data_IF_603736440389
#
_entry.id   IF_603736440389
#
_cell.length_a   1.000
_cell.length_b   1.000
_cell.length_c   1.000
_cell.angle_alpha   90.00
_cell.angle_beta   90.00
_cell.angle_gamma   90.00
#
_symmetry.space_group_name_H-M   'P 1'
#
loop_
_entity.id
_entity.type
_entity.pdbx_description
1 polymer ?
#
# COMPACT_ATOMS: atom_id res chain seq x y z
N UNK A 1 -13.30 -32.74 21.62
CA UNK A 1 -13.92 -31.35 20.70
C UNK A 1 -15.60 -31.50 20.94
N UNK A 2 -15.91 -30.21 21.01
CA UNK A 2 -17.70 -30.10 21.41
C UNK A 2 -18.10 -30.27 20.08
N UNK A 3 -19.28 -31.30 20.00
CA UNK A 3 -20.14 -31.08 18.60
C UNK A 3 -20.57 -29.30 18.36
N UNK A 4 -20.79 -28.43 18.48
CA UNK A 4 -20.89 -27.14 18.34
C UNK A 4 -19.47 -26.50 17.70
N UNK A 5 -18.50 -27.21 18.18
CA UNK A 5 -17.45 -26.76 17.77
C UNK A 5 -17.39 -27.45 16.46
N UNK A 6 -17.16 -28.53 16.44
CA UNK A 6 -16.97 -29.26 14.97
C UNK A 6 -17.81 -28.57 14.05
N UNK A 7 -18.99 -28.53 14.11
CA UNK A 7 -20.25 -27.78 13.40
C UNK A 7 -19.63 -26.45 13.11
N UNK A 8 -19.14 -25.43 14.10
CA UNK A 8 -18.55 -24.05 13.51
C UNK A 8 -17.30 -24.30 12.47
N UNK A 9 -16.71 -25.11 12.87
CA UNK A 9 -15.13 -25.28 11.85
C UNK A 9 -16.01 -25.59 9.95
N UNK A 10 -17.17 -26.55 10.44
CA UNK A 10 -17.43 -27.29 9.03
C UNK A 10 -18.22 -25.94 8.48
N UNK A 11 -18.61 -25.28 8.90
CA UNK A 11 -19.58 -23.59 8.34
C UNK A 11 -17.90 -22.74 7.86
N UNK A 12 -17.16 -23.02 8.59
CA UNK A 12 -16.05 -22.27 8.09
C UNK A 12 -15.06 -22.60 6.71
N UNK A 13 -15.11 -24.10 6.80
CA UNK A 13 -14.65 -24.93 5.86
C UNK A 13 -15.93 -24.60 4.78
N UNK A 14 -16.87 -24.29 4.78
CA UNK A 14 -17.87 -24.16 3.39
C UNK A 14 -17.15 -22.37 2.85
N UNK A 15 -16.88 -21.74 3.28
CA UNK A 15 -16.25 -20.51 3.24
C UNK A 15 -17.34 -19.22 3.50
N UNK A 16 -18.20 -19.49 4.46
CA UNK A 16 -19.05 -18.11 5.02
C UNK A 16 -17.84 -17.55 6.22
N UNK A 17 -18.00 -16.11 6.00
CA UNK A 17 -17.73 -15.20 7.09
C UNK A 17 -17.57 -15.73 8.80
N UNK A 18 -16.10 -15.68 9.42
CA UNK A 18 -16.58 -15.94 10.84
C UNK A 18 -18.01 -15.57 11.68
N UNK A 19 -18.88 -14.22 11.26
CA UNK A 19 -19.59 -13.93 12.31
C UNK A 19 -21.12 -14.76 11.60
N UNK A 20 -20.95 -14.74 10.28
CA UNK A 20 -21.54 -15.62 9.77
C UNK A 20 -22.15 -17.28 10.50
N UNK A 21 -20.52 -17.68 10.07
CA UNK A 21 -20.74 -19.05 11.12
C UNK A 21 -20.80 -19.02 12.56
N UNK A 22 -20.72 -18.19 13.14
CA UNK A 22 -21.13 -17.78 14.17
C UNK A 22 -22.75 -18.16 14.24
N UNK A 23 -23.42 -16.94 13.69
CA UNK A 23 -24.80 -17.13 13.09
C UNK A 23 -25.66 -18.79 13.03
N UNK A 24 -24.90 -19.36 12.31
CA UNK A 24 -25.43 -20.54 11.90
C UNK A 24 -25.41 -21.48 12.98
N UNK A 25 -24.37 -21.53 14.00
CA UNK A 25 -23.78 -21.97 14.61
C UNK A 25 -25.16 -22.13 16.04
N UNK A 26 -24.97 -20.80 16.72
CA UNK A 26 -25.75 -20.24 17.45
C UNK A 26 -27.59 -20.83 17.00
N UNK A 27 -27.94 -21.16 15.58
CA UNK A 27 -29.37 -21.65 15.57
C UNK A 27 -29.29 -22.96 16.19
N UNK A 28 -28.62 -23.85 16.01
CA UNK A 28 -28.23 -25.01 16.52
C UNK A 28 -28.08 -25.28 18.45
N UNK A 29 -27.03 -24.61 18.58
CA UNK A 29 -26.19 -24.60 19.68
C UNK A 29 -26.51 -22.94 20.21
N UNK A 30 -27.31 -22.31 20.99
CA UNK A 30 -27.34 -21.36 21.31
C UNK A 30 -26.30 -20.55 22.23
N UNK A 31 -25.99 -21.39 23.10
CA UNK A 31 -25.24 -20.71 24.03
C UNK A 31 -23.41 -20.74 23.65
N UNK A 32 -23.59 -20.91 22.32
CA UNK A 32 -21.86 -21.68 21.38
C UNK A 32 -21.36 -20.12 21.43
N UNK A 33 -20.28 -21.00 21.88
CA UNK A 33 -18.75 -19.60 21.92
C UNK A 33 -17.71 -20.02 21.80
N UNK A 34 -17.17 -19.19 20.44
CA UNK A 34 -16.04 -20.27 19.68
C UNK A 34 -14.75 -20.22 20.87
N UNK A 35 -14.21 -21.63 21.05
CA UNK A 35 -12.57 -21.67 21.36
C UNK A 35 -13.19 -22.28 23.34
N UNK A 36 -14.71 -22.07 23.27
CA UNK A 36 -14.78 -22.68 25.15
C UNK A 36 -15.34 -23.93 24.69
N UNK A 37 -14.69 -25.10 25.55
CA UNK A 37 -14.84 -26.22 25.83
C UNK A 37 -16.10 -26.54 26.64
N UNK A 38 -17.70 -26.78 26.20
CA UNK A 38 -18.66 -26.62 26.95
C UNK A 38 -18.83 -27.84 27.84
N UNK A 39 -19.65 -28.17 28.86
CA UNK A 39 -19.48 -29.38 29.79
C UNK A 39 -20.00 -30.42 29.02
N UNK A 40 -19.46 -31.47 28.78
CA UNK A 40 -20.37 -32.65 28.24
C UNK A 40 -21.68 -33.08 28.96
N UNK A 41 -22.99 -33.25 28.27
CA UNK A 41 -24.44 -33.89 28.81
C UNK A 41 -23.80 -35.09 28.09
N UNK A 42 -24.30 -36.43 28.48
CA UNK A 42 -24.39 -38.06 28.09
C UNK A 42 -25.37 -38.05 26.74
N UNK A 43 -24.39 -38.58 25.80
CA UNK A 43 -25.52 -38.53 24.39
C UNK A 43 -26.37 -39.59 24.47
N UNK A 44 -27.82 -39.00 24.03
CA UNK A 44 -28.89 -40.34 23.98
C UNK A 44 -29.11 -40.52 22.30
N UNK A 45 -28.65 -41.73 22.14
CA UNK A 45 -28.59 -42.06 20.08
C UNK A 45 -30.14 -42.14 19.92
N UNK A 46 -30.49 -41.46 18.77
CA UNK A 46 -31.18 -42.02 17.85
C UNK A 46 -31.01 -41.83 16.21
N UNK A 47 -30.96 -42.74 15.19
CA UNK A 47 -30.24 -42.60 14.18
C UNK A 47 -31.14 -41.88 12.97
N UNK A 48 -29.76 -41.64 11.91
CA UNK A 48 -30.14 -41.83 10.65
C UNK A 48 -30.53 -40.59 9.48
N UNK A 49 -30.11 -40.00 8.90
CA UNK A 49 -30.47 -40.48 7.14
C UNK A 49 -28.71 -39.94 6.61
N UNK A 50 -28.68 -40.47 5.44
CA UNK A 50 -27.49 -40.43 4.55
C UNK A 50 -28.48 -39.85 3.12
N UNK A 51 -28.41 -38.96 3.25
CA UNK A 51 -28.84 -38.32 1.84
C UNK A 51 -27.87 -37.53 0.71
N UNK A 52 -28.07 -38.28 -0.69
CA UNK A 52 -26.82 -38.14 -1.54
C UNK A 52 -26.45 -36.33 -2.53
N UNK A 53 -25.51 -36.24 -2.70
CA UNK A 53 -24.72 -34.92 -3.15
C UNK A 53 -25.39 -34.60 -4.64
N UNK A 54 -25.51 -33.35 -4.85
CA UNK A 54 -25.69 -33.02 -6.29
C UNK A 54 -24.18 -32.57 -6.68
N UNK A 55 -23.19 -32.72 -7.53
CA UNK A 55 -22.31 -32.41 -8.18
C UNK A 55 -23.21 -31.00 -8.87
N UNK A 56 -22.05 -30.38 -8.79
CA UNK A 56 -21.26 -28.81 -9.36
C UNK A 56 -20.77 -28.61 -10.75
N UNK A 57 -21.87 -28.19 -11.72
CA UNK A 57 -21.14 -28.38 -13.16
C UNK A 57 -20.30 -27.11 -13.23
N UNK A 58 -19.43 -26.88 -13.85
CA UNK A 58 -18.18 -25.51 -14.16
C UNK A 58 -19.32 -24.84 -15.56
N UNK A 59 -19.25 -23.27 -14.66
CA UNK A 59 -19.59 -22.54 -15.43
C UNK A 59 -18.45 -22.16 -16.53
N UNK A 60 -19.21 -21.78 -17.77
CA UNK A 60 -18.63 -21.25 -18.56
C UNK A 60 -18.32 -19.62 -19.22
N UNK A 61 -17.52 -19.17 -19.13
CA UNK A 61 -16.90 -17.89 -18.93
C UNK A 61 -17.11 -17.56 -20.61
N UNK A 62 -18.40 -16.22 -20.82
CA UNK A 62 -18.22 -15.51 -21.98
C UNK A 62 -17.57 -14.83 -22.66
N UNK A 63 -16.58 -15.12 -23.87
CA UNK A 63 -15.91 -14.69 -24.93
C UNK A 63 -16.42 -13.33 -24.93
N UNK A 64 -16.00 -12.37 -25.00
CA UNK A 64 -16.42 -10.69 -26.17
C UNK A 64 -16.14 -10.59 -27.20
N UNK A 65 -16.15 -10.93 -28.14
CA UNK A 65 -15.68 -10.83 -29.59
C UNK A 65 -15.17 -9.44 -29.73
N UNK A 66 -13.84 -8.87 -30.47
CA UNK A 66 -13.63 -8.02 -30.99
C UNK A 66 -14.44 -7.24 -32.31
N UNK A 67 -15.10 -6.12 -32.34
CA UNK A 67 -15.69 -6.19 -33.81
C UNK A 67 -14.92 -5.46 -35.06
N UNK A 68 -15.23 -6.17 -36.51
CA UNK A 68 -13.99 -5.32 -37.05
C UNK A 68 -14.29 -3.89 -37.33
N UNK A 69 -13.31 -3.39 -38.41
CA UNK A 69 -12.83 -2.19 -38.75
C UNK A 69 -13.27 -2.30 -40.12
N UNK A 70 -14.27 -1.45 -40.61
CA UNK A 70 -14.90 -1.30 -41.56
C UNK A 70 -14.39 -0.38 -42.89
N UNK A 71 -13.53 -0.59 -44.06
CA UNK A 71 -12.77 0.03 -44.96
C UNK A 71 -12.86 0.79 -45.83
N UNK A 72 -13.22 2.21 -46.09
CA UNK A 72 -14.06 2.71 -47.19
C UNK A 72 -13.63 2.54 -48.34
N UNK A 73 -14.09 2.48 -49.36
CA UNK A 73 -14.28 1.72 -51.07
C UNK A 73 -13.32 2.81 -51.54
N UNK A 74 -12.26 2.74 -52.32
CA UNK A 74 -11.73 2.99 -53.52
C UNK A 74 -12.56 2.81 -54.74
N UNK A 75 -12.70 4.28 -55.45
CA UNK A 75 -13.39 4.26 -56.85
C UNK A 75 -12.69 4.80 -57.60
N UNK A 76 -11.96 4.70 -58.58
CA UNK A 76 -10.82 4.79 -59.84
C UNK A 76 -11.33 4.90 -61.22
N UNK A 77 -11.32 6.19 -62.31
CA UNK A 77 -11.25 6.77 -63.27
C UNK A 77 -12.78 6.39 -64.66
N UNK A 78 -12.69 6.99 -65.68
CA UNK A 78 -11.48 7.60 -66.72
C UNK A 78 -11.79 8.93 -67.51
N UNK A 79 -10.69 9.43 -67.52
CA UNK A 79 -10.18 9.68 -69.02
C UNK A 79 -10.80 11.13 -69.52
N UNK A 80 -9.90 11.96 -70.41
CA UNK A 80 -9.47 12.61 -71.84
C UNK A 80 -10.44 13.76 -72.13
N UNK A 81 -9.05 14.81 -71.68
CA UNK A 81 -8.90 16.27 -73.15
C UNK A 81 -8.40 17.53 -72.38
N UNK A 82 -7.27 17.44 -73.84
CA UNK A 82 -6.41 18.66 -73.67
C UNK A 82 -6.52 19.70 -74.89
N UNK A 83 -6.12 20.82 -74.93
CA UNK A 83 -5.42 21.76 -73.87
C UNK A 83 -5.87 22.98 -74.37
N UNK A 84 -5.38 24.17 -73.12
CA UNK A 84 -5.06 25.43 -73.94
C UNK A 84 -4.63 26.46 -72.84
N UNK A 85 -3.34 26.80 -73.03
CA UNK A 85 -2.43 27.42 -72.59
C UNK A 85 -3.02 28.64 -71.17
N UNK A 86 -1.99 29.34 -70.71
CA UNK A 86 -1.74 30.03 -69.90
C UNK A 86 -0.92 30.54 -68.79
N UNK A 87 0.23 30.69 -69.14
CA UNK A 87 1.52 31.95 -68.26
C UNK A 87 1.21 31.72 -66.56
N UNK A 88 2.36 30.59 -66.12
CA UNK A 88 3.19 31.40 -64.47
C UNK A 88 2.40 31.74 -63.59
N UNK A 89 2.84 30.60 -62.40
CA UNK A 89 3.35 31.40 -60.80
C UNK A 89 3.77 30.16 -60.33
N UNK A 90 4.74 30.16 -60.19
CA UNK A 90 5.75 29.41 -58.66
C UNK A 90 4.87 30.04 -57.73
N UNK A 91 3.65 29.99 -57.43
CA UNK A 91 3.40 29.96 -55.72
C UNK A 91 4.29 29.05 -54.71
N UNK A 92 5.07 29.71 -54.10
CA UNK A 92 5.61 28.51 -52.67
C UNK A 92 4.92 28.00 -52.42
N UNK A 93 4.61 26.65 -52.12
CA UNK A 93 3.58 26.03 -51.72
C UNK A 93 3.73 26.77 -49.58
N UNK A 94 3.20 27.23 -49.35
CA UNK A 94 3.28 27.92 -47.76
C UNK A 94 3.31 26.41 -47.46
N UNK A 95 4.08 26.15 -46.61
CA UNK A 95 4.04 24.90 -45.29
C UNK A 95 2.98 25.31 -44.75
N UNK A 96 1.79 24.72 -44.59
CA UNK A 96 0.90 24.88 -43.89
C UNK A 96 1.88 24.97 -42.52
N UNK A 97 2.14 26.24 -41.63
CA UNK A 97 2.79 25.31 -40.58
C UNK A 97 2.08 24.56 -39.31
N UNK A 98 2.74 23.16 -39.07
CA UNK A 98 2.71 22.65 -37.86
C UNK A 98 2.05 23.38 -37.05
N UNK A 99 1.60 23.38 -35.98
CA UNK A 99 0.80 24.41 -34.83
C UNK A 99 1.74 24.25 -34.30
N UNK A 100 3.03 25.23 -34.18
CA UNK A 100 3.70 25.56 -33.13
C UNK A 100 3.31 25.09 -31.79
N UNK A 101 2.83 23.95 -30.92
CA UNK A 101 2.60 23.87 -29.74
C UNK A 101 3.68 23.12 -29.33
N UNK A 102 4.03 24.51 -28.92
CA UNK A 102 5.31 24.42 -28.35
C UNK A 102 5.94 23.77 -26.83
N UNK A 103 6.91 22.86 -27.69
CA UNK A 103 7.70 21.77 -26.65
C UNK A 103 8.78 22.53 -26.04
N UNK A 104 8.53 23.93 -25.25
CA UNK A 104 9.74 24.71 -24.86
C UNK A 104 10.07 23.69 -23.80
N UNK A 105 11.41 23.55 -23.39
CA UNK A 105 12.77 22.80 -22.58
C UNK A 105 11.62 23.25 -21.26
N UNK A 106 11.47 24.28 -20.78
CA UNK A 106 10.88 24.57 -19.60
C UNK A 106 9.43 23.54 -19.03
N UNK A 107 8.37 23.10 -20.12
CA UNK A 107 7.29 22.31 -19.35
C UNK A 107 7.99 20.96 -19.41
N UNK A 108 8.97 20.37 -20.23
CA UNK A 108 9.49 19.23 -20.14
C UNK A 108 10.45 18.79 -19.17
N UNK A 109 10.97 20.28 -18.73
CA UNK A 109 11.86 20.24 -16.87
C UNK A 109 11.03 20.03 -16.19
N UNK A 110 9.87 20.54 -16.26
CA UNK A 110 8.45 20.25 -15.28
C UNK A 110 8.20 19.26 -15.56
N UNK A 111 7.75 18.81 -16.92
CA UNK A 111 7.58 16.69 -16.62
C UNK A 111 8.90 16.22 -16.02
N UNK A 112 10.28 16.55 -15.92
CA UNK A 112 10.88 15.19 -15.36
C UNK A 112 10.62 16.21 -13.65
N UNK A 113 10.37 17.26 -13.59
CA UNK A 113 10.47 17.21 -11.97
C UNK A 113 9.08 16.43 -11.31
N UNK A 114 7.87 16.35 -12.14
CA UNK A 114 6.55 16.04 -11.40
C UNK A 114 7.17 14.14 -11.37
N UNK A 115 7.35 13.78 -12.72
CA UNK A 115 8.40 12.42 -12.70
C UNK A 115 9.09 11.90 -11.39
N UNK A 116 10.21 12.52 -11.01
CA UNK A 116 11.21 12.82 -9.90
C UNK A 116 10.33 12.48 -8.86
N UNK A 117 9.29 13.57 -8.55
CA UNK A 117 8.68 13.75 -6.80
C UNK A 117 7.98 12.21 -7.12
N UNK A 118 7.20 11.75 -8.20
CA UNK A 118 6.33 10.70 -7.91
C UNK A 118 7.23 9.40 -7.49
N UNK A 119 8.47 9.42 -7.92
CA UNK A 119 9.22 8.02 -7.40
C UNK A 119 9.50 8.52 -6.33
N UNK A 120 10.00 9.58 -6.16
CA UNK A 120 9.98 10.09 -4.58
C UNK A 120 9.04 9.63 -3.41
N UNK A 121 7.66 9.81 -3.90
CA UNK A 121 6.48 9.91 -3.21
C UNK A 121 6.36 8.41 -3.02
N UNK A 122 6.59 7.54 -4.10
CA UNK A 122 6.49 5.94 -4.10
C UNK A 122 7.64 5.48 -3.56
N UNK A 123 8.78 6.05 -3.19
CA UNK A 123 9.37 5.75 -2.65
C UNK A 123 9.77 5.70 -1.02
N UNK A 124 8.98 7.08 -0.52
CA UNK A 124 8.10 7.42 0.67
C UNK A 124 7.18 6.03 1.22
N UNK A 125 6.05 6.02 0.22
CA UNK A 125 5.11 4.96 0.60
C UNK A 125 5.53 3.70 0.56
N UNK A 126 6.97 2.95 0.32
CA UNK A 126 7.00 2.08 0.74
C UNK A 126 8.43 1.78 1.72
N UNK A 127 8.96 3.19 2.10
CA UNK A 127 9.78 2.73 3.35
C UNK A 127 9.58 2.51 4.52
N UNK A 128 10.58 1.73 4.99
CA UNK A 128 10.67 0.80 6.06
C UNK A 128 11.14 2.03 7.18
N UNK A 129 11.89 3.45 6.89
CA UNK A 129 12.17 4.31 7.95
C UNK A 129 11.56 5.48 7.55
N UNK A 130 10.67 5.71 7.97
CA UNK A 130 9.50 7.17 8.51
C UNK A 130 9.96 7.57 9.51
N UNK A 131 10.76 6.41 10.66
CA UNK A 131 11.02 7.07 12.06
C UNK A 131 12.51 5.87 12.16
N UNK A 132 13.19 6.55 12.73
CA UNK A 132 14.36 5.61 13.49
C UNK A 132 14.73 5.65 14.51
N UNK A 133 14.90 4.77 15.52
CA UNK A 133 14.69 4.58 16.70
C UNK A 133 16.23 4.54 17.14
N UNK A 134 16.60 5.34 18.07
CA UNK A 134 17.97 6.05 18.27
C UNK A 134 18.69 5.71 19.77
N UNK A 135 17.90 5.04 20.39
CA UNK A 135 18.11 4.61 21.84
C UNK A 135 18.87 3.58 21.40
N UNK A 136 20.00 3.88 22.91
CA UNK A 136 20.83 2.65 23.00
C UNK A 136 20.19 0.84 23.10
N UNK A 137 20.58 0.52 22.00
CA UNK A 137 19.75 -1.10 22.24
C UNK A 137 18.48 -0.78 21.28
N UNK A 138 17.42 0.47 20.45
CA UNK A 138 17.25 0.50 19.62
C UNK A 138 17.67 0.36 18.54
N UNK A 139 18.87 0.10 18.16
CA UNK A 139 19.90 0.11 17.02
C UNK A 139 19.16 -0.66 15.78
N UNK A 140 19.40 -0.32 14.42
CA UNK A 140 19.02 -0.89 13.29
C UNK A 140 17.26 -1.14 13.42
N UNK A 141 16.60 -0.87 14.74
CA UNK A 141 15.08 -0.46 14.39
C UNK A 141 14.63 0.78 13.62
N UNK A 142 13.84 0.48 12.67
CA UNK A 142 12.90 1.66 11.81
C UNK A 142 11.72 1.61 11.38
N UNK A 143 10.50 2.48 11.41
CA UNK A 143 9.27 1.98 11.56
C UNK A 143 8.73 3.00 10.34
N UNK A 144 8.29 2.33 9.22
CA UNK A 144 8.00 2.89 8.20
C UNK A 144 6.46 3.35 8.08
N UNK A 145 5.33 3.29 7.58
CA UNK A 145 4.12 3.91 7.52
C UNK A 145 3.34 2.79 8.34
N UNK A 146 3.35 1.71 7.67
CA UNK A 146 2.40 1.20 8.62
C UNK A 146 3.48 -0.75 9.24
N UNK A 147 5.01 -0.14 8.56
CA UNK A 147 5.62 -1.63 8.98
C UNK A 147 6.41 -1.20 9.63
N UNK A 148 7.05 -2.14 10.32
CA UNK A 148 8.34 -2.17 11.00
C UNK A 148 9.46 -3.21 10.78
N UNK A 149 10.47 -2.35 10.81
CA UNK A 149 11.99 -2.83 10.55
C UNK A 149 13.21 -3.16 11.55
N UNK A 150 13.79 -4.21 12.26
CA UNK A 150 14.89 -4.75 12.36
C UNK A 150 16.10 -4.93 11.79
N UNK A 151 16.67 -4.22 11.97
CA UNK A 151 18.65 -4.95 11.24
C UNK A 151 19.00 -5.55 12.36
N UNK A 152 19.07 -6.79 12.61
CA UNK A 152 19.90 -7.27 13.72
C UNK A 152 21.21 -7.19 13.00
N UNK A 153 21.64 -7.08 12.21
CA UNK A 153 23.47 -7.05 11.67
C UNK A 153 24.29 -6.24 12.64
N UNK A 154 23.58 -5.10 13.04
CA UNK A 154 23.64 -4.10 13.76
C UNK A 154 23.77 -4.49 15.50
N UNK A 155 23.18 -5.50 15.79
CA UNK A 155 23.15 -5.86 17.07
C UNK A 155 24.48 -5.88 17.89
N UNK A 156 24.16 -5.58 19.26
CA UNK A 156 25.50 -4.94 20.08
C UNK A 156 25.42 -6.14 21.12
N UNK A 157 26.58 -6.86 21.28
CA UNK A 157 26.60 -7.76 22.58
C UNK A 157 26.62 -7.06 23.88
N UNK A 158 25.93 -7.63 24.95
CA UNK A 158 25.99 -7.65 26.02
C UNK A 158 27.48 -8.08 26.97
N UNK A 159 27.59 -7.81 27.50
CA UNK A 159 28.84 -8.11 28.52
C UNK A 159 29.32 -9.58 28.57
N UNK A 160 28.43 -10.15 28.39
CA UNK A 160 28.46 -11.99 28.67
C UNK A 160 28.08 -12.50 27.29
N UNK A 161 28.28 -12.13 26.37
CA UNK A 161 27.37 -12.92 25.04
C UNK A 161 28.29 -12.44 23.68
N UNK A 162 28.90 -13.46 22.36
CA UNK A 162 29.50 -13.08 21.47
C UNK A 162 28.47 -12.10 20.97
N UNK A 163 29.18 -11.57 19.97
CA UNK A 163 28.28 -11.26 18.88
C UNK A 163 27.43 -11.91 17.79
N UNK A 164 27.79 -13.28 17.53
CA UNK A 164 26.94 -14.00 17.10
C UNK A 164 25.59 -14.31 17.56
N UNK A 165 25.75 -14.51 18.69
CA UNK A 165 24.67 -14.75 20.11
C UNK A 165 23.74 -13.87 19.96
N UNK A 166 23.92 -12.15 20.11
CA UNK A 166 23.30 -11.15 19.95
C UNK A 166 22.74 -10.99 18.93
N UNK A 167 23.27 -10.95 17.47
CA UNK A 167 22.77 -11.23 16.16
C UNK A 167 21.54 -12.13 15.85
N UNK A 168 21.70 -13.73 16.86
CA UNK A 168 21.05 -14.77 16.64
C UNK A 168 19.64 -14.65 17.53
N UNK A 169 19.97 -13.92 18.91
CA UNK A 169 18.93 -13.63 19.11
C UNK A 169 17.87 -12.51 19.15
N UNK A 170 18.22 -11.31 18.47
CA UNK A 170 17.59 -10.05 17.92
C UNK A 170 16.95 -11.45 16.51
N UNK A 171 17.40 -12.09 15.90
CA UNK A 171 16.62 -12.52 14.61
C UNK A 171 15.54 -13.35 15.17
N UNK A 172 16.15 -14.41 16.65
CA UNK A 172 14.63 -15.10 16.77
C UNK A 172 13.83 -14.28 17.45
N UNK A 173 14.12 -13.04 17.83
CA UNK A 173 12.58 -12.44 18.68
C UNK A 173 12.27 -11.87 17.59
N UNK A 174 12.60 -10.94 17.13
CA UNK A 174 12.02 -10.20 15.42
C UNK A 174 10.98 -10.76 15.23
N UNK A 175 12.10 -12.03 14.50
CA UNK A 175 11.34 -13.11 13.77
C UNK A 175 9.78 -13.34 13.91
N UNK A 176 9.56 -13.41 15.70
CA UNK A 176 8.39 -14.10 16.50
C UNK A 176 7.41 -12.86 16.49
N UNK A 177 8.07 -11.63 17.05
CA UNK A 177 6.82 -10.71 17.44
C UNK A 177 6.47 -10.41 16.03
N UNK A 178 7.39 -10.05 15.12
CA UNK A 178 7.05 -9.34 13.74
C UNK A 178 6.15 -10.07 13.07
N UNK A 179 5.62 -11.05 13.42
CA UNK A 179 4.80 -12.17 12.80
C UNK A 179 3.30 -11.93 12.85
N UNK A 180 2.02 -12.22 11.65
CA UNK A 180 1.40 -12.21 11.93
C UNK A 180 0.34 -12.87 12.96
N UNK A 181 1.40 -14.55 13.02
CA UNK A 181 0.92 -15.46 13.89
C UNK A 181 2.40 -15.80 14.67
N UNK A 182 1.86 -14.86 15.37
CA UNK A 182 3.27 -15.34 16.89
C UNK A 182 3.38 -17.10 17.40
N UNK A 183 1.82 -18.04 17.65
CA UNK A 183 1.81 -19.20 17.69
C UNK A 183 2.63 -19.90 16.31
N UNK A 184 2.26 -19.05 15.52
CA UNK A 184 2.66 -20.58 14.03
C UNK A 184 4.36 -20.19 14.30
N UNK A 185 4.53 -18.94 14.20
CA UNK A 185 6.62 -18.55 13.89
C UNK A 185 6.78 -19.27 14.96
N UNK A 186 6.38 -19.30 16.40
CA UNK A 186 6.91 -20.12 17.69
C UNK A 186 7.51 -21.67 17.42
N UNK A 187 6.15 -22.11 16.54
CA UNK A 187 6.23 -23.34 15.89
C UNK A 187 7.26 -23.61 14.98
N UNK A 188 7.36 -22.88 14.12
CA UNK A 188 8.15 -23.38 12.63
C UNK A 188 9.41 -23.71 13.18
N UNK A 189 9.78 -25.01 12.05
CA UNK A 189 10.98 -25.86 12.41
C UNK A 189 12.01 -24.92 11.40
N UNK A 190 12.26 -23.18 11.53
CA UNK A 190 13.13 -22.28 10.79
C UNK A 190 14.85 -22.15 11.89
N UNK A 191 15.47 -22.10 11.70
CA UNK A 191 16.79 -21.96 12.33
C UNK A 191 17.08 -20.93 12.13
N UNK A 192 17.73 -19.96 13.05
CA UNK A 192 18.20 -18.78 13.05
C UNK A 192 19.17 -18.87 11.92
N UNK A 193 20.11 -19.77 11.36
CA UNK A 193 20.89 -19.74 10.12
C UNK A 193 19.90 -19.32 9.02
N UNK A 194 18.54 -19.58 8.75
CA UNK A 194 17.66 -19.73 8.00
C UNK A 194 16.96 -17.80 7.59
N UNK A 195 17.06 -17.81 8.97
CA UNK A 195 16.37 -16.54 9.25
C UNK A 195 17.34 -15.23 8.99
N UNK A 196 16.89 -14.63 7.93
CA UNK A 196 17.61 -12.99 7.49
C UNK A 196 17.97 -11.79 8.59
N UNK A 197 19.11 -11.66 8.06
CA UNK A 197 19.53 -10.28 9.06
C UNK A 197 18.48 -9.34 9.00
N UNK A 198 17.86 -8.99 8.09
CA UNK A 198 17.07 -7.55 7.86
C UNK A 198 15.57 -8.33 7.91
N UNK A 199 14.77 -8.26 9.20
CA UNK A 199 13.31 -8.88 9.64
C UNK A 199 12.37 -7.43 9.22
N UNK A 200 11.43 -7.58 8.39
CA UNK A 200 10.02 -6.95 7.92
C UNK A 200 8.75 -7.17 8.49
N UNK A 201 7.70 -6.55 9.29
CA UNK A 201 6.38 -7.03 9.63
C UNK A 201 5.33 -5.78 9.69
N UNK A 202 4.26 -5.76 9.53
CA UNK A 202 3.46 -5.06 9.96
C UNK A 202 3.84 -4.40 11.61
N UNK A 203 3.70 -3.65 11.59
CA UNK A 203 3.70 -2.35 13.03
C UNK A 203 2.77 -2.74 14.11
N UNK A 204 1.50 -3.38 13.70
CA UNK A 204 0.07 -3.27 14.53
C UNK A 204 0.49 -4.69 15.03
N UNK A 205 0.65 -5.71 13.82
CA UNK A 205 1.03 -7.31 14.76
C UNK A 205 2.35 -6.88 15.33
N UNK A 206 3.31 -6.59 15.55
CA UNK A 206 4.64 -6.33 16.25
C UNK A 206 3.98 -5.64 17.92
N UNK A 207 2.72 -4.82 18.07
CA UNK A 207 2.22 -3.99 18.74
C UNK A 207 1.12 -5.07 19.91
N UNK A 208 0.77 -5.71 19.12
CA UNK A 208 0.17 -6.55 19.66
C UNK A 208 0.54 -8.26 20.27
N UNK A 209 1.62 -8.43 18.97
CA UNK A 209 2.45 -8.93 19.73
C UNK A 209 3.43 -9.38 21.06
N UNK A 210 3.90 -7.48 21.32
CA UNK A 210 4.62 -7.47 22.43
C UNK A 210 3.22 -7.48 23.65
N UNK A 211 2.02 -7.18 23.71
CA UNK A 211 0.98 -7.21 24.74
C UNK A 211 0.77 -8.73 24.74
N UNK A 212 0.45 -9.54 24.20
CA UNK A 212 0.48 -10.83 24.13
C UNK A 212 1.52 -11.75 24.48
N UNK A 213 3.01 -11.59 24.28
CA UNK A 213 3.90 -12.16 25.26
C UNK A 213 3.82 -11.47 26.29
N UNK A 214 4.08 -10.39 26.77
CA UNK A 214 4.20 -9.36 27.96
C UNK A 214 2.72 -9.81 29.21
N UNK A 215 1.83 -9.85 28.91
CA UNK A 215 0.87 -9.92 29.68
C UNK A 215 0.30 -11.35 30.28
N UNK A 216 1.14 -12.21 30.05
CA UNK A 216 0.76 -13.73 30.58
C UNK A 216 2.29 -13.33 31.83
N UNK A 217 2.98 -12.71 32.14
CA UNK A 217 4.20 -12.57 33.10
C UNK A 217 3.49 -11.82 34.23
N UNK A 218 2.45 -10.87 33.50
CA UNK A 218 1.62 -10.06 34.64
C UNK A 218 0.43 -10.33 35.24
N UNK A 219 -0.03 -11.52 35.35
CA UNK A 219 -1.66 -12.50 35.31
C UNK A 219 -1.00 -12.12 36.74
N UNK A 220 -2.50 -11.23 37.38
CA UNK A 220 -2.53 -11.25 38.94
C UNK A 220 -2.42 -10.15 39.55
N UNK A 221 -1.60 -8.85 38.27
CA UNK A 221 -1.76 -7.64 39.13
C UNK A 221 -2.65 -6.62 37.76
N UNK A 222 -3.69 -6.61 37.90
CA UNK A 222 -4.83 -5.46 37.57
C UNK A 222 -3.90 -4.19 37.03
N UNK A 223 -3.43 -3.78 37.76
CA UNK A 223 -2.88 -1.77 37.60
C UNK A 223 -1.76 -2.29 36.39
N UNK A 224 -1.16 -3.25 36.29
CA UNK A 224 0.40 -3.45 35.77
C UNK A 224 -0.31 -4.09 34.19
N UNK A 225 -1.20 -4.73 34.13
CA UNK A 225 -2.00 -5.21 33.02
C UNK A 225 -2.61 -3.87 32.41
N UNK A 226 -3.44 -3.01 33.31
CA UNK A 226 -4.21 -2.13 32.57
C UNK A 226 -3.23 -1.04 32.03
N UNK A 227 -1.67 -0.92 32.64
CA UNK A 227 -0.55 -0.16 31.95
C UNK A 227 -0.52 -0.24 30.41
N UNK A 228 -0.32 -2.14 30.72
CA UNK A 228 0.61 -2.83 29.41
C UNK A 228 -0.62 -2.57 28.25
N UNK A 229 -2.18 -2.51 28.54
CA UNK A 229 -3.18 -2.18 27.83
C UNK A 229 -3.14 -0.87 27.34
N UNK A 230 -2.63 -0.11 27.94
CA UNK A 230 -2.42 1.25 27.75
C UNK A 230 -1.39 1.86 26.84
N UNK A 231 -0.14 1.27 26.98
CA UNK A 231 1.29 1.03 26.27
C UNK A 231 0.84 0.72 24.93
N UNK A 232 0.00 -0.85 24.38
CA UNK A 232 -0.06 -1.43 23.41
C UNK A 232 -1.04 -0.51 22.41
N UNK A 233 -2.12 0.42 23.63
CA UNK A 233 -3.05 1.64 22.44
C UNK A 233 -2.14 2.28 21.60
N UNK A 234 -1.46 2.84 22.64
CA UNK A 234 -0.11 3.78 22.47
C UNK A 234 0.45 3.35 21.24
N UNK A 235 1.57 2.63 21.35
CA UNK A 235 2.07 1.66 20.44
C UNK A 235 1.15 2.19 18.91
N UNK A 236 -0.25 1.61 19.16
CA UNK A 236 -0.92 1.33 18.39
C UNK A 236 -1.75 2.75 16.80
N UNK A 237 -1.39 3.86 17.97
CA UNK A 237 -1.62 5.15 17.45
C UNK A 237 -0.56 5.37 16.58
N UNK A 238 0.85 4.95 16.25
CA UNK A 238 1.51 5.09 15.29
C UNK A 238 1.45 4.67 14.31
N UNK A 239 1.06 3.15 14.26
CA UNK A 239 0.53 2.74 12.81
C UNK A 239 -0.89 3.21 12.14
N UNK A 240 -1.70 3.66 12.97
CA UNK A 240 -2.79 4.64 12.49
C UNK A 240 -2.58 6.25 12.12
N UNK A 241 -1.34 6.50 12.30
CA UNK A 241 -1.40 7.62 11.86
C UNK A 241 -0.32 7.68 10.49
N UNK A 242 0.31 7.04 10.69
CA UNK A 242 0.92 6.48 9.51
C UNK A 242 -0.14 5.83 8.25
N UNK A 243 -1.25 4.92 8.64
CA UNK A 243 -1.97 4.74 7.43
C UNK A 243 -2.87 5.47 7.15
N UNK A 244 -2.84 6.53 7.72
CA UNK A 244 -3.94 7.89 7.62
C UNK A 244 -3.08 8.84 6.47
N UNK A 245 -1.72 9.16 6.84
CA UNK A 245 -0.94 10.26 6.28
C UNK A 245 -0.42 9.27 4.69
N UNK A 246 -0.65 7.91 4.83
CA UNK A 246 -0.09 7.25 3.80
C UNK A 246 -1.42 7.19 2.66
N UNK A 247 -2.52 7.16 3.21
CA UNK A 247 -3.96 7.56 2.30
C UNK A 247 -3.74 8.68 1.58
N UNK A 248 -3.25 9.91 2.37
CA UNK A 248 -3.19 11.44 1.69
C UNK A 248 -2.11 11.37 0.76
N UNK A 249 -0.80 10.68 1.19
CA UNK A 249 0.54 10.24 -0.05
C UNK A 249 -0.22 10.06 -1.15
N UNK A 250 -0.75 8.67 -1.04
CA UNK A 250 -1.89 8.02 -2.19
C UNK A 250 -2.09 8.96 -3.28
N UNK A 251 -3.23 9.96 -2.24
CA UNK A 251 -4.00 10.93 -3.20
C UNK A 251 -3.05 12.03 -4.02
N UNK A 252 -1.72 12.31 -3.54
CA UNK A 252 -0.91 13.29 -3.69
C UNK A 252 -0.07 12.10 -5.33
N UNK A 253 0.03 11.39 -4.67
CA UNK A 253 0.74 10.45 -5.88
C UNK A 253 0.08 10.14 -7.26
N UNK A 254 -1.43 9.95 -6.91
CA UNK A 254 -2.26 9.77 -7.93
C UNK A 254 -2.37 11.24 -8.84
N UNK A 255 -2.72 12.24 -8.00
CA UNK A 255 -2.37 13.48 -8.72
C UNK A 255 -1.29 13.94 -9.33
N UNK A 256 -0.23 13.68 -9.05
CA UNK A 256 1.33 13.60 -9.46
C UNK A 256 0.97 13.36 -10.70
N UNK A 257 0.77 11.99 -10.81
CA UNK A 257 0.27 10.93 -12.16
C UNK A 257 -0.89 11.54 -13.06
N UNK A 258 -1.85 12.20 -13.06
CA UNK A 258 -2.37 12.81 -13.53
C UNK A 258 -1.95 14.03 -13.88
N UNK A 259 -1.69 14.60 -13.30
CA UNK A 259 -0.97 15.93 -13.64
C UNK A 259 0.15 15.81 -14.64
N UNK A 260 1.29 14.59 -14.68
CA UNK A 260 1.74 14.00 -15.62
C UNK A 260 1.40 13.73 -16.76
N UNK A 261 0.40 13.00 -16.73
CA UNK A 261 -0.36 12.80 -17.70
C UNK A 261 -0.98 13.75 -18.72
N UNK A 262 -1.43 14.91 -17.94
CA UNK A 262 -2.31 15.93 -18.28
C UNK A 262 -0.85 16.46 -19.17
N UNK A 263 -0.04 17.02 -18.53
CA UNK A 263 1.33 18.06 -19.25
C UNK A 263 1.84 17.17 -20.70
N UNK A 264 1.74 15.98 -20.66
CA UNK A 264 2.56 15.22 -21.33
C UNK A 264 1.69 15.29 -22.50
N UNK A 265 0.17 15.03 -22.34
CA UNK A 265 -0.64 15.14 -23.61
C UNK A 265 -0.67 16.28 -24.05
N UNK A 266 -0.92 17.75 -23.20
CA UNK A 266 -0.53 18.77 -23.81
C UNK A 266 0.63 19.07 -24.61
N UNK A 267 1.81 18.91 -23.93
CA UNK A 267 3.12 19.20 -24.61
C UNK A 267 3.22 18.25 -26.32
N UNK A 268 2.42 16.94 -26.25
CA UNK A 268 2.35 16.41 -27.21
C UNK A 268 1.30 17.11 -28.52
N UNK A 269 0.88 18.10 -27.96
CA UNK A 269 -0.59 18.50 -29.11
C UNK A 269 -1.79 17.68 -29.28
N UNK A 270 -2.12 17.00 -27.92
CA UNK A 270 -2.86 15.81 -28.12
C UNK A 270 -3.58 16.89 -26.84
N UNK A 271 -5.58 16.79 -27.27
CA UNK A 271 -6.65 17.42 -26.55
C UNK A 271 -7.17 16.26 -25.57
N UNK A 272 -7.19 16.39 -24.33
CA UNK A 272 -7.99 15.83 -23.63
C UNK A 272 -8.99 15.62 -23.44
N UNK A 273 -10.24 14.92 -23.26
CA UNK A 273 -11.50 15.13 -23.07
C UNK A 273 -11.05 16.38 -21.96
N UNK A 274 -12.84 17.43 -21.77
CA UNK A 274 -13.16 18.25 -21.05
C UNK A 274 -11.94 19.29 -20.87
N UNK A 275 -10.73 19.03 -22.03
CA UNK A 275 -9.60 20.42 -21.84
C UNK A 275 -8.36 20.39 -20.94
N UNK A 276 -8.52 18.97 -20.51
CA UNK A 276 -7.91 18.73 -19.27
C UNK A 276 -6.23 18.97 -18.98
N UNK A 277 -5.71 19.48 -20.45
CA UNK A 277 -4.29 19.18 -20.74
C UNK A 277 -4.30 20.71 -20.15
N UNK A 278 -4.99 21.70 -20.40
CA UNK A 278 -4.62 22.70 -19.56
C UNK A 278 -4.88 23.03 -17.87
N UNK A 279 -5.21 21.70 -17.31
CA UNK A 279 -5.28 21.75 -15.72
C UNK A 279 -3.88 21.29 -15.30
N UNK A 280 -3.42 20.72 -15.91
CA UNK A 280 -2.10 20.13 -15.02
C UNK A 280 -1.31 20.80 -14.47
N UNK A 281 -0.78 21.79 -14.70
CA UNK A 281 -0.22 23.12 -13.78
C UNK A 281 -0.97 22.79 -12.29
N UNK A 282 -2.21 22.60 -12.14
CA UNK A 282 -3.02 23.13 -10.79
C UNK A 282 -2.85 21.43 -10.39
N UNK A 283 -2.97 20.69 -10.92
CA UNK A 283 -3.03 19.09 -10.52
C UNK A 283 -1.64 18.49 -9.70
N UNK A 284 -0.61 18.77 -10.68
CA UNK A 284 1.16 19.42 -10.08
C UNK A 284 1.14 19.97 -8.63
N UNK A 285 0.74 21.07 -8.63
CA UNK A 285 1.12 21.77 -7.42
C UNK A 285 -0.43 21.54 -6.52
N UNK A 286 -1.11 20.47 -6.98
CA UNK A 286 -2.23 20.30 -5.52
C UNK A 286 -1.58 18.69 -5.29
N UNK A 287 -0.66 18.09 -6.05
CA UNK A 287 -0.39 16.82 -5.55
C UNK A 287 0.84 17.22 -4.75
N UNK A 288 1.68 18.16 -5.15
CA UNK A 288 2.96 18.50 -4.19
C UNK A 288 2.48 19.29 -2.69
N UNK A 289 1.28 19.70 -3.10
CA UNK A 289 0.58 20.47 -1.08
C UNK A 289 0.22 18.90 -0.70
N UNK A 290 -0.63 17.94 -1.24
CA UNK A 290 -1.22 16.82 -0.66
C UNK A 290 0.20 16.06 -0.67
N UNK A 291 0.85 16.09 -1.02
CA UNK A 291 2.27 14.86 -0.21
C UNK A 291 2.64 15.58 1.24
N UNK A 292 2.91 16.80 1.25
CA UNK A 292 3.68 17.81 2.34
C UNK A 292 2.50 17.90 3.61
N UNK A 293 1.33 18.03 3.19
CA UNK A 293 0.20 17.71 4.17
C UNK A 293 -0.12 16.06 5.04
N UNK A 294 0.36 15.13 3.89
CA UNK A 294 0.21 13.73 4.25
C UNK A 294 1.83 13.75 5.07
N UNK A 295 2.87 14.51 5.50
CA UNK A 295 3.71 14.32 6.29
C UNK A 295 3.69 15.25 7.56
N UNK A 296 2.83 16.22 6.99
CA UNK A 296 2.24 16.88 8.52
C UNK A 296 0.94 16.09 9.18
N UNK A 297 0.14 15.96 8.70
CA UNK A 297 -1.03 15.01 9.13
C UNK A 297 -0.02 13.92 9.94
N UNK A 298 0.71 13.24 9.40
CA UNK A 298 1.39 11.73 9.49
C UNK A 298 1.65 12.49 11.36
N UNK A 299 2.78 13.73 11.28
CA UNK A 299 3.63 14.30 12.31
C UNK A 299 2.45 14.62 13.18
N UNK A 300 1.32 15.57 13.13
CA UNK A 300 0.50 15.71 14.12
C UNK A 300 -0.34 14.06 14.84
N UNK A 301 -0.26 13.32 14.20
CA UNK A 301 -1.32 12.09 14.57
C UNK A 301 -0.04 11.35 15.66
N UNK A 302 1.57 11.38 15.60
CA UNK A 302 2.28 10.63 16.15
C UNK A 302 2.07 10.74 17.82
N UNK A 303 2.11 9.37 18.50
CA UNK A 303 1.84 9.74 19.66
C UNK A 303 3.37 10.61 20.40
N UNK A 304 3.26 11.00 21.49
CA UNK A 304 4.52 11.44 22.49
C UNK A 304 4.95 10.36 23.05
N UNK A 305 6.09 10.19 22.60
CA UNK A 305 6.95 8.83 23.19
C UNK A 305 7.92 9.61 23.91
N UNK A 306 8.54 8.67 25.08
CA UNK A 306 9.77 9.21 25.87
C UNK A 306 10.97 8.47 24.80
N UNK A 307 10.59 7.92 23.74
CA UNK A 307 11.91 7.32 23.08
C UNK A 307 12.32 8.37 22.11
N UNK A 308 13.74 8.59 22.06
CA UNK A 308 15.00 9.44 21.77
C UNK A 308 14.70 8.78 20.15
N UNK A 309 13.38 9.01 19.08
CA UNK A 309 13.75 8.77 17.91
C UNK A 309 13.66 10.42 16.85
N UNK A 310 14.31 10.09 15.39
CA UNK A 310 14.42 10.79 14.41
C UNK A 310 13.23 10.03 12.96
N UNK A 311 13.27 11.62 12.35
CA UNK A 311 12.94 11.32 10.91
C UNK A 311 13.36 10.90 10.36
N UNK A 312 13.07 9.97 9.73
CA UNK A 312 13.72 8.46 8.48
C UNK A 312 13.99 9.22 7.13
N UNK A 313 14.65 8.66 6.30
CA UNK A 313 14.39 8.82 4.84
C UNK A 313 13.24 8.81 4.10
N UNK A 314 12.09 8.09 4.55
CA UNK A 314 10.96 8.05 3.70
C UNK A 314 10.03 9.36 4.12
N UNK A 315 10.09 10.23 5.25
CA UNK A 315 9.97 11.95 5.30
C UNK A 315 10.59 12.38 4.54
N UNK A 316 11.93 12.35 4.59
CA UNK A 316 12.98 13.59 3.44
C UNK A 316 12.68 12.83 1.91
N UNK A 317 12.60 11.93 1.58
CA UNK A 317 12.23 11.67 0.11
C UNK A 317 10.52 12.17 -0.17
N UNK A 318 9.20 12.60 0.98
CA UNK A 318 8.06 12.37 0.59
C UNK A 318 8.28 14.07 0.78
N UNK A 319 8.88 14.74 1.72
CA UNK A 319 9.28 16.26 1.65
C UNK A 319 9.28 16.69 -0.15
N UNK A 320 11.10 16.12 -0.46
CA UNK A 320 11.53 16.77 -1.75
C UNK A 320 10.69 15.99 -2.80
N UNK A 321 10.12 15.61 -2.79
CA UNK A 321 9.05 15.02 -3.80
C UNK A 321 8.08 16.19 -3.86
N UNK A 322 7.16 16.52 -2.61
CA UNK A 322 6.21 17.47 -2.38
C UNK A 322 6.50 18.70 -3.26
N UNK A 323 7.99 19.35 -2.54
CA UNK A 323 8.57 20.44 -2.91
C UNK A 323 8.57 20.17 -4.73
N UNK A 324 9.61 19.32 -5.31
CA UNK A 324 9.69 19.20 -6.79
C UNK A 324 8.16 19.17 -7.52
N UNK A 325 7.07 18.34 -6.99
CA UNK A 325 6.04 18.47 -8.06
C UNK A 325 5.34 20.02 -7.48
N UNK A 326 5.08 20.50 -6.18
CA UNK A 326 5.35 22.12 -6.45
C UNK A 326 6.04 23.12 -7.76
N UNK A 327 7.29 23.14 -7.46
CA UNK A 327 8.54 23.82 -8.40
C UNK A 327 7.83 23.34 -10.03
N UNK A 328 7.44 21.98 -10.12
CA UNK A 328 6.83 21.92 -11.09
C UNK A 328 6.01 22.24 -11.97
N UNK A 329 4.81 22.86 -10.82
CA UNK A 329 3.54 23.59 -11.16
C UNK A 329 4.17 24.79 -11.58
N UNK A 330 4.73 25.40 -10.50
CA UNK A 330 5.27 27.10 -10.83
C UNK A 330 5.60 26.59 -12.35
N UNK A 331 6.62 25.86 -12.98
CA UNK A 331 7.60 26.38 -14.31
C UNK A 331 6.43 26.04 -15.19
N UNK A 332 5.27 25.03 -15.08
CA UNK A 332 4.41 25.34 -16.13
C UNK A 332 3.83 26.55 -15.83
N UNK A 333 3.52 27.32 -14.49
CA UNK A 333 2.60 28.37 -14.45
C UNK A 333 3.52 29.67 -15.71
N UNK A 334 4.73 29.54 -15.34
CA UNK A 334 6.27 30.16 -16.30
C UNK A 334 5.50 30.18 -17.35
N UNK A 335 5.68 29.42 -17.94
CA UNK A 335 6.02 29.18 -19.25
C UNK A 335 4.61 29.46 -19.99
N UNK A 336 3.37 29.84 -19.69
CA UNK A 336 2.25 30.79 -19.72
C UNK A 336 1.97 31.77 -20.10
N UNK A 337 3.26 32.80 -19.45
CA UNK A 337 3.45 34.09 -19.89
C UNK A 337 4.61 34.41 -20.10
#
# INVERSE_FOLDING_TARGET
MSAAQDYYNQVLGMGHSPENALAYTRQHYPDFVPGVAAPVAAPVMSPASQQAVPAVQPMTQPAVAAAPVAAAPVTATPAVGAPAAATSAYAPMAATPLPAGGTTPMMWAAVGCIVFALLLSMAGQFSHSWIVNNEEGGEGQSVGLTTIRQDCSVAEPDANETKQQAIDECKAFAYVLFAEDMETASQDDITVDDIGSVIVGEYEDYCDNIYTFTAPLMMGDQDALANLSEIRDTCLETPAAGSTGGLILWLGSVGALLGTLMLSAGSIGKTLPAQAEKHGKWAGMAAGVLMLLAVLVWWLLLPDTDTDTSAGMGVWMTLLGGVLAIVAGVLVFMDQE
#
